data_IF_613249291407
#
_entry.id   IF_613249291407
#
_cell.length_a   1.000
_cell.length_b   1.000
_cell.length_c   1.000
_cell.angle_alpha   90.00
_cell.angle_beta   90.00
_cell.angle_gamma   90.00
#
_symmetry.space_group_name_H-M   'P 1'
#
loop_
_entity.id
_entity.type
_entity.pdbx_description
1 polymer ?
#
# COMPACT_ATOMS: atom_id res chain seq x y z
N UNK A 1 15.90 3.85 8.41
CA UNK A 1 16.49 2.20 8.80
C UNK A 1 17.84 2.41 8.36
N UNK A 2 18.68 1.67 9.23
CA UNK A 2 19.98 1.75 9.02
C UNK A 2 20.22 0.97 8.21
N UNK A 3 21.13 1.35 7.64
CA UNK A 3 21.72 0.52 6.28
C UNK A 3 21.47 -0.90 5.96
N UNK A 4 22.00 -1.29 7.09
CA UNK A 4 22.16 -2.74 6.94
C UNK A 4 20.92 -3.54 6.47
N UNK A 5 19.60 -3.15 7.59
CA UNK A 5 18.55 -3.63 7.61
C UNK A 5 17.95 -3.00 6.25
N UNK A 6 17.81 -1.98 5.39
CA UNK A 6 17.51 -1.20 4.62
C UNK A 6 17.90 -2.39 3.13
N UNK A 7 19.43 -2.76 3.57
CA UNK A 7 19.74 -3.79 2.20
C UNK A 7 19.25 -5.03 2.43
N UNK A 8 18.97 -5.63 3.67
CA UNK A 8 18.07 -6.57 3.94
C UNK A 8 17.03 -6.87 3.25
N UNK A 9 16.07 -5.74 3.13
CA UNK A 9 14.89 -5.24 2.88
C UNK A 9 14.78 -5.34 1.48
N UNK A 10 15.90 -4.73 0.62
CA UNK A 10 16.18 -4.72 -0.25
C UNK A 10 16.82 -6.14 -1.37
N UNK A 11 16.90 -6.95 -0.66
CA UNK A 11 17.19 -8.13 -1.04
C UNK A 11 15.99 -9.13 -1.05
N UNK A 12 15.56 -9.42 0.11
CA UNK A 12 14.18 -10.03 0.36
C UNK A 12 12.88 -9.44 -0.38
N UNK A 13 13.08 -8.29 -1.07
CA UNK A 13 12.10 -7.39 -2.20
C UNK A 13 12.38 -8.22 -3.47
N UNK A 14 13.33 -8.36 -3.76
CA UNK A 14 13.62 -8.68 -4.90
C UNK A 14 14.18 -10.11 -5.39
N UNK A 15 13.88 -10.83 -4.37
CA UNK A 15 12.84 -12.51 -4.55
C UNK A 15 11.91 -12.98 -5.42
N UNK A 16 11.00 -11.49 -4.51
CA UNK A 16 9.85 -11.48 -5.33
C UNK A 16 9.70 -11.59 -6.74
N UNK A 17 8.29 -12.28 -7.23
CA UNK A 17 8.00 -12.26 -8.76
C UNK A 17 6.31 -12.39 -8.58
N UNK A 18 6.23 -11.24 -8.53
CA UNK A 18 4.43 -11.14 -8.54
C UNK A 18 4.18 -10.48 -10.25
N UNK A 19 2.88 -11.47 -10.02
CA UNK A 19 2.07 -11.32 -11.38
C UNK A 19 2.01 -9.41 -11.45
N UNK A 20 1.56 -8.94 -12.51
CA UNK A 20 0.92 -7.31 -12.54
C UNK A 20 -0.59 -7.28 -12.36
N UNK A 21 -1.47 -6.79 -12.13
CA UNK A 21 -2.37 -6.43 -11.84
C UNK A 21 -3.41 -5.72 -11.67
N UNK A 22 -4.86 -5.09 -12.30
CA UNK A 22 -5.12 -4.12 -12.17
C UNK A 22 -5.90 -3.64 -10.73
N UNK A 23 -5.60 -2.75 -10.08
CA UNK A 23 -6.91 -2.13 -9.21
C UNK A 23 -7.78 -1.47 -9.39
N UNK A 24 -8.95 -1.57 -9.43
CA UNK A 24 -10.22 -0.92 -9.45
C UNK A 24 -10.75 -0.24 -8.45
N UNK A 25 -10.32 1.43 -8.50
CA UNK A 25 -10.75 2.12 -6.92
C UNK A 25 -12.17 2.07 -7.34
N UNK A 26 -12.98 1.68 -6.48
CA UNK A 26 -14.37 2.31 -6.64
C UNK A 26 -15.43 2.44 -5.55
N UNK A 27 -14.41 1.97 -4.21
CA UNK A 27 -15.36 2.40 -3.16
C UNK A 27 -14.57 3.98 -2.59
N UNK A 28 -15.18 4.74 -1.96
CA UNK A 28 -14.97 5.66 -0.59
C UNK A 28 -15.31 5.07 0.72
N UNK A 29 -14.79 5.14 1.50
CA UNK A 29 -14.81 4.58 2.94
C UNK A 29 -14.30 5.38 4.10
N UNK A 30 -14.47 5.65 5.47
CA UNK A 30 -13.99 6.08 6.28
C UNK A 30 -13.71 5.25 7.65
N UNK A 31 -12.56 5.61 8.20
CA UNK A 31 -12.47 4.96 9.42
C UNK A 31 -12.96 5.80 10.38
N UNK A 32 -13.57 5.63 11.50
CA UNK A 32 -13.94 6.58 12.55
C UNK A 32 -12.68 6.67 13.80
N UNK A 33 -12.13 5.70 14.08
CA UNK A 33 -11.27 5.54 15.01
C UNK A 33 -9.64 6.21 14.04
N UNK A 34 -8.99 6.21 13.12
CA UNK A 34 -8.15 6.47 12.05
C UNK A 34 -8.66 7.92 11.32
N UNK A 35 -9.36 8.26 12.15
CA UNK A 35 -10.22 9.61 11.47
C UNK A 35 -9.86 9.98 10.20
N UNK A 36 -9.76 8.81 8.74
CA UNK A 36 -9.45 8.90 7.75
C UNK A 36 -10.37 8.46 6.43
N UNK A 37 -10.15 8.82 5.78
CA UNK A 37 -11.09 9.31 4.39
C UNK A 37 -10.47 8.21 3.31
N UNK A 38 -10.80 7.36 2.77
CA UNK A 38 -10.05 6.42 2.05
C UNK A 38 -10.36 5.90 0.69
N UNK A 39 -9.76 5.74 -0.21
CA UNK A 39 -10.37 5.14 -1.73
C UNK A 39 -9.99 3.19 -1.66
N UNK A 40 -10.72 2.44 -1.64
CA UNK A 40 -10.45 1.09 -1.50
C UNK A 40 -10.63 0.54 -3.06
N UNK A 41 -11.13 -1.08 -3.09
CA UNK A 41 -11.73 -1.46 -3.92
C UNK A 41 -12.85 -2.89 -3.72
N UNK A 42 -13.97 -2.61 -4.17
CA UNK A 42 -15.27 -3.56 -3.76
C UNK A 42 -14.70 -5.23 -4.11
N UNK A 43 -14.11 -5.30 -5.38
CA UNK A 43 -13.11 -6.09 -5.91
C UNK A 43 -11.40 -6.37 -5.71
N UNK A 44 -11.16 -6.92 -4.87
CA UNK A 44 -9.05 -7.14 -4.82
C UNK A 44 -8.82 -8.25 -5.29
N UNK A 45 -7.85 -7.85 -6.46
CA UNK A 45 -7.51 -8.43 -7.42
C UNK A 45 -6.55 -9.71 -6.27
N UNK A 46 -6.79 -10.89 -6.19
CA UNK A 46 -6.03 -11.91 -5.68
C UNK A 46 -4.47 -11.85 -5.48
N UNK A 47 -3.46 -11.48 -6.94
CA UNK A 47 -2.30 -11.06 -6.56
C UNK A 47 -1.56 -9.97 -5.80
N UNK A 48 -3.24 -9.00 -5.23
CA UNK A 48 -2.43 -8.06 -3.85
C UNK A 48 -1.86 -8.66 -2.86
N UNK A 49 -3.09 -9.59 -2.37
CA UNK A 49 -2.95 -9.51 -0.44
C UNK A 49 -2.29 -11.11 -0.93
N UNK A 50 -1.81 -11.63 -2.12
CA UNK A 50 -0.51 -12.80 -2.24
C UNK A 50 0.92 -11.95 -1.90
N UNK A 51 0.83 -10.46 -2.64
CA UNK A 51 1.97 -9.51 -2.63
C UNK A 51 2.68 -9.44 -1.45
N UNK A 52 1.48 -8.97 -0.73
CA UNK A 52 1.20 -8.50 0.64
C UNK A 52 1.87 -9.30 1.63
N UNK A 53 1.16 -10.71 1.46
CA UNK A 53 2.08 -11.76 2.68
C UNK A 53 3.63 -12.36 2.45
N UNK A 54 2.96 -12.82 0.81
CA UNK A 54 4.96 -12.92 0.27
C UNK A 54 5.60 -11.86 0.82
N UNK A 55 5.40 -10.51 0.89
CA UNK A 55 5.99 -9.20 0.83
C UNK A 55 6.85 -9.47 2.85
N UNK A 56 5.38 -9.50 3.74
CA UNK A 56 5.97 -10.11 4.74
C UNK A 56 6.58 -10.92 5.46
N UNK A 57 6.09 -12.17 4.92
CA UNK A 57 7.24 -13.36 5.09
C UNK A 57 9.11 -13.48 4.53
N UNK A 58 8.96 -12.64 3.49
CA UNK A 58 9.84 -12.59 3.27
C UNK A 58 11.26 -11.52 4.16
N UNK A 59 10.31 -10.11 4.53
CA UNK A 59 10.83 -9.24 5.47
C UNK A 59 10.90 -9.42 6.69
N UNK A 60 10.04 -10.94 7.23
CA UNK A 60 10.18 -11.24 8.64
C UNK A 60 11.97 -12.05 8.78
N UNK A 61 12.51 -12.36 8.00
CA UNK A 61 13.90 -12.74 8.27
C UNK A 61 14.57 -11.64 8.53
N UNK A 62 14.72 -10.10 8.50
CA UNK A 62 14.99 -8.75 8.02
C UNK A 62 14.42 -8.40 9.90
N UNK A 63 14.29 -9.29 10.83
CA UNK A 63 13.48 -8.77 11.62
C UNK A 63 12.53 -7.61 11.49
N UNK A 64 11.40 -7.79 10.61
CA UNK A 64 10.27 -6.90 10.18
C UNK A 64 9.49 -7.46 11.33
N UNK A 65 8.48 -6.55 11.49
CA UNK A 65 7.24 -7.43 12.31
C UNK A 65 6.04 -7.24 11.84
N UNK A 66 5.11 -8.21 10.83
CA UNK A 66 4.23 -7.41 10.48
C UNK A 66 3.11 -7.10 11.27
N UNK A 67 2.47 -6.13 10.07
CA UNK A 67 1.18 -5.45 11.11
C UNK A 67 0.15 -6.95 11.32
N UNK A 68 -0.64 -7.13 12.40
CA UNK A 68 -1.47 -8.37 12.63
C UNK A 68 -3.09 -8.17 12.16
N UNK A 69 -3.43 -6.90 11.74
CA UNK A 69 -4.52 -6.68 11.33
C UNK A 69 -4.68 -7.27 10.07
N UNK A 70 -6.07 -7.59 9.10
CA UNK A 70 -6.08 -7.75 7.78
C UNK A 70 -5.77 -6.88 7.17
N UNK A 71 -5.20 -7.14 5.98
CA UNK A 71 -4.84 -6.19 4.79
C UNK A 71 -5.85 -6.09 4.16
N UNK A 72 -6.20 -4.36 4.29
CA UNK A 72 -6.82 -3.52 3.25
C UNK A 72 -6.76 -2.78 2.72
N UNK A 73 -6.46 -3.26 1.18
CA UNK A 73 -5.82 -2.22 -0.11
C UNK A 73 -6.93 -0.80 -0.31
N UNK A 74 -6.12 0.03 0.58
CA UNK A 74 -6.61 1.37 0.33
C UNK A 74 -5.56 2.65 -0.19
N UNK A 75 -6.02 3.58 -0.55
CA UNK A 75 -5.36 4.68 -0.83
C UNK A 75 -6.64 6.02 0.53
N UNK A 76 -5.32 6.01 1.29
CA UNK A 76 -5.53 7.57 2.05
C UNK A 76 -6.15 9.20 1.80
N UNK A 77 -6.83 9.23 1.57
CA UNK A 77 -7.01 10.47 0.59
C UNK A 77 -7.10 11.79 1.83
N UNK A 78 -7.62 12.11 3.06
CA UNK A 78 -7.60 12.43 3.97
C UNK A 78 -7.28 12.10 5.27
N UNK A 79 -6.45 12.56 6.30
CA UNK A 79 -6.41 12.56 7.47
C UNK A 79 -7.19 13.04 8.20
N UNK A 80 -6.82 13.23 9.72
CA UNK A 80 -8.35 14.21 10.43
C UNK A 80 -9.02 14.70 10.45
N UNK A 81 -10.05 13.97 9.60
CA UNK A 81 -11.71 14.45 9.08
C UNK A 81 -11.94 14.03 10.42
N UNK A 82 -12.71 15.20 10.98
CA UNK A 82 -13.59 15.17 12.40
C UNK A 82 -14.67 13.98 11.98
N UNK A 83 -15.82 14.18 10.64
CA UNK A 83 -17.05 13.60 10.82
C UNK A 83 -17.00 13.49 9.29
N UNK A 84 -17.80 12.39 8.69
CA UNK A 84 -17.83 12.18 7.31
C UNK A 84 -19.66 11.37 7.34
N UNK A 85 -19.98 12.32 6.03
CA UNK A 85 -21.36 12.69 6.21
C UNK A 85 -21.81 11.52 5.20
N UNK A 86 -20.48 10.48 4.58
CA UNK A 86 -20.99 9.78 3.18
C UNK A 86 -20.55 10.08 2.19
N UNK A 87 -20.15 9.50 1.57
CA UNK A 87 -19.82 10.03 -0.37
C UNK A 87 -20.93 11.26 -0.80
N UNK A 88 -20.59 12.02 -1.84
CA UNK A 88 -22.00 12.45 -2.14
C UNK A 88 -22.37 12.29 -3.56
N UNK A 89 -23.26 11.85 -4.08
CA UNK A 89 -24.31 11.45 -4.84
C UNK A 89 -23.92 12.34 -6.21
N UNK A 90 -23.68 11.60 -7.38
CA UNK A 90 -23.17 10.44 -7.61
C UNK A 90 -22.24 10.29 -6.97
N UNK A 91 -21.72 8.70 -6.83
CA UNK A 91 -20.73 8.27 -6.41
C UNK A 91 -19.70 8.07 -8.04
N UNK A 92 -18.07 8.38 -6.85
CA UNK A 92 -16.74 8.74 -8.03
C UNK A 92 -16.76 7.91 -9.08
N UNK A 93 -16.54 7.84 -10.25
CA UNK A 93 -16.56 6.95 -11.55
C UNK A 93 -15.48 6.00 -10.69
N UNK A 94 -15.21 4.81 -11.24
CA UNK A 94 -13.91 3.59 -11.20
C UNK A 94 -13.05 4.92 -11.40
N UNK A 95 -11.61 3.94 -10.79
CA UNK A 95 -10.41 4.59 -11.17
C UNK A 95 -9.94 3.63 -11.15
N UNK A 96 -9.47 2.88 -12.52
CA UNK A 96 -8.64 1.37 -12.91
C UNK A 96 -7.52 1.65 -12.55
N UNK A 97 -6.91 1.25 -11.64
CA UNK A 97 -4.82 1.34 -11.63
C UNK A 97 -4.21 -0.11 -11.95
N UNK A 98 -3.63 0.20 -13.36
CA UNK A 98 -2.67 -0.89 -13.51
C UNK A 98 -1.28 -0.73 -12.31
N UNK A 99 -1.12 -1.65 -11.90
CA UNK A 99 -0.16 -1.89 -11.03
C UNK A 99 1.21 -2.73 -11.45
N UNK A 100 1.79 -1.86 -11.74
CA UNK A 100 3.35 -2.70 -12.19
C UNK A 100 4.98 -2.79 -11.75
N UNK A 101 4.88 -2.15 -10.78
CA UNK A 101 5.87 -2.24 -9.93
C UNK A 101 6.20 -2.25 -8.30
N UNK A 102 6.63 -2.85 -7.80
CA UNK A 102 6.47 -2.54 -6.00
C UNK A 102 7.66 -1.39 -5.89
N UNK A 103 7.51 -0.87 -4.56
CA UNK A 103 8.16 0.51 -4.49
C UNK A 103 8.87 0.44 -2.95
N UNK A 104 10.02 0.38 -2.84
CA UNK A 104 10.55 0.78 -1.56
C UNK A 104 10.64 2.01 -1.06
N UNK A 105 9.85 2.66 -0.20
CA UNK A 105 9.61 3.73 -0.03
C UNK A 105 10.27 4.11 0.93
N UNK A 106 10.47 5.68 1.33
CA UNK A 106 11.38 6.07 2.61
C UNK A 106 10.28 7.53 3.03
N UNK A 107 9.93 7.63 4.29
CA UNK A 107 8.91 8.86 4.61
C UNK A 107 9.87 9.34 5.42
N UNK A 108 10.38 10.57 4.98
CA UNK A 108 10.82 11.25 5.40
C UNK A 108 10.19 12.64 5.81
N UNK A 109 9.94 13.08 7.11
CA UNK A 109 9.31 13.95 8.11
C UNK A 109 9.93 15.11 7.94
N UNK A 110 9.43 15.98 7.82
CA UNK A 110 9.66 17.31 8.43
C UNK A 110 8.54 18.58 8.82
N UNK A 111 8.71 19.33 9.18
CA UNK A 111 7.48 20.58 9.87
C UNK A 111 6.71 20.69 8.78
N UNK A 112 7.01 20.57 7.49
CA UNK A 112 5.97 21.36 6.30
C UNK A 112 5.26 19.79 6.23
N UNK A 113 5.47 18.26 6.04
CA UNK A 113 4.65 16.89 6.62
C UNK A 113 5.83 15.76 5.92
N UNK A 114 5.13 14.99 5.79
CA UNK A 114 5.90 13.56 5.08
C UNK A 114 6.18 13.77 3.50
N UNK A 115 7.34 13.50 3.36
CA UNK A 115 7.75 13.72 1.82
C UNK A 115 8.08 11.96 1.48
N UNK A 116 7.99 11.40 0.46
CA UNK A 116 8.36 9.92 0.23
C UNK A 116 9.21 10.00 -0.71
N UNK A 117 10.25 9.09 -0.55
CA UNK A 117 11.39 9.12 -1.35
C UNK A 117 11.67 7.73 -2.06
N UNK A 118 11.51 7.33 -2.84
CA UNK A 118 11.44 6.39 -3.70
C UNK A 118 13.24 5.62 -3.55
N UNK A 119 12.95 4.62 -3.10
CA UNK A 119 14.74 4.31 -2.54
C UNK A 119 15.31 3.02 -3.63
N UNK A 120 14.03 2.08 -4.12
CA UNK A 120 13.99 1.09 -5.25
C UNK A 120 12.59 0.59 -5.27
N UNK A 121 12.79 0.37 -6.97
CA UNK A 121 11.52 -0.51 -7.66
C UNK A 121 12.03 -1.92 -7.99
N UNK A 122 11.24 -2.90 -8.78
CA UNK A 122 10.77 -3.69 -8.72
C UNK A 122 9.71 -4.04 -9.86
N UNK A 123 9.89 -4.44 -11.34
CA UNK A 123 8.83 -4.40 -12.16
C UNK A 123 8.11 -5.88 -11.52
N UNK A 124 6.72 -5.95 -11.91
CA UNK A 124 5.85 -6.98 -11.42
C UNK A 124 5.58 -7.70 -12.92
N UNK A 125 6.31 -8.88 -12.90
CA UNK A 125 7.01 -9.24 -14.34
C UNK A 125 6.23 -10.99 -14.65
N UNK A 126 5.54 -11.34 -13.75
CA UNK A 126 4.84 -12.24 -13.56
C UNK A 126 5.86 -13.54 -13.48
N UNK A 127 5.87 -14.95 -13.11
CA UNK A 127 6.82 -16.16 -12.94
C UNK A 127 6.96 -16.21 -14.69
#
# INVERSE_FOLDING_TARGET
>A
TDAARRACYEAAAATLRPAPFTLTLDTVGYWPRARALWLGATQVPEPLPALARSLNEALAVCGFTPEPRPFHPHVTLARKVAQWKGAPAPAPAPIPWPAETLCLVESVTDPAGARYRVLRRWPLAGG
#
